data_IF_003080977114
#
_entry.id   IF_003080977114
#
_cell.length_a   1.000
_cell.length_b   1.000
_cell.length_c   1.000
_cell.angle_alpha   90.00
_cell.angle_beta   90.00
_cell.angle_gamma   90.00
#
_symmetry.space_group_name_H-M   'P 1'
#
loop_
_entity.id
_entity.type
_entity.pdbx_description
1 polymer ?
#
# COMPACT_ATOMS: atom_id res chain seq x y z
N UNK A 1 10.32 13.48 1.64
CA UNK A 1 10.10 12.29 2.94
C UNK A 1 10.04 10.74 2.31
N UNK A 2 9.97 9.82 3.43
CA UNK A 2 10.41 8.44 3.27
C UNK A 2 9.24 8.04 2.86
N UNK A 3 9.04 6.73 1.99
CA UNK A 3 7.68 5.74 2.10
C UNK A 3 7.26 5.18 3.33
N UNK A 4 8.12 4.94 4.67
CA UNK A 4 7.48 4.22 5.80
C UNK A 4 6.85 5.74 6.68
N UNK A 5 7.57 7.26 6.43
CA UNK A 5 6.91 8.59 6.77
C UNK A 5 5.60 8.87 6.20
N UNK A 6 5.82 8.41 4.70
CA UNK A 6 4.58 9.07 4.49
C UNK A 6 3.10 8.03 4.94
N UNK A 7 3.01 6.38 4.96
CA UNK A 7 1.88 5.70 5.39
C UNK A 7 2.25 6.21 7.10
N UNK A 8 2.82 6.61 7.59
CA UNK A 8 3.18 6.83 9.06
C UNK A 8 1.86 8.35 9.21
N UNK A 9 2.14 9.23 8.12
CA UNK A 9 1.80 10.62 8.40
C UNK A 9 0.13 9.99 7.92
N UNK A 10 -0.07 9.39 6.71
CA UNK A 10 -1.79 8.66 6.38
C UNK A 10 -2.24 7.99 7.81
N UNK A 11 -1.64 7.36 8.25
CA UNK A 11 -1.91 5.95 9.31
C UNK A 11 -2.91 7.27 10.31
N UNK A 12 -1.80 7.98 10.92
CA UNK A 12 -2.62 9.26 11.83
C UNK A 12 -3.59 10.50 11.08
N UNK A 13 -3.58 10.53 9.90
CA UNK A 13 -5.12 11.08 9.47
C UNK A 13 -5.78 10.11 9.40
N UNK A 14 -5.84 8.94 9.07
CA UNK A 14 -7.11 7.96 8.96
C UNK A 14 -7.60 7.68 10.48
N UNK A 15 -6.77 7.33 11.54
CA UNK A 15 -7.53 7.57 12.89
C UNK A 15 -7.85 8.64 13.23
N UNK A 16 -7.83 9.75 12.68
CA UNK A 16 -8.29 11.14 13.18
C UNK A 16 -9.85 11.31 12.25
N UNK A 17 -9.84 11.03 10.77
CA UNK A 17 -11.13 10.39 9.87
C UNK A 17 -12.48 9.27 10.71
N UNK A 18 -10.98 8.59 11.28
CA UNK A 18 -11.66 6.93 11.92
C UNK A 18 -12.56 7.40 13.21
N UNK A 19 -12.43 8.29 13.70
CA UNK A 19 -12.99 8.25 15.42
C UNK A 19 -11.76 7.69 16.40
N UNK A 20 -10.33 7.79 15.85
CA UNK A 20 -9.54 6.69 16.76
C UNK A 20 -9.20 5.88 16.13
N UNK A 21 -10.00 5.21 15.43
CA UNK A 21 -9.82 3.85 14.42
C UNK A 21 -9.75 4.25 13.21
N UNK A 22 -8.69 4.07 13.18
CA UNK A 22 -8.25 4.07 11.38
C UNK A 22 -8.79 3.13 10.37
N UNK A 23 -9.31 1.48 10.84
CA UNK A 23 -9.99 0.70 10.10
C UNK A 23 -11.42 1.38 10.12
N UNK A 24 -12.36 1.88 10.59
CA UNK A 24 -13.35 2.09 9.95
C UNK A 24 -13.41 3.50 9.05
N UNK A 25 -12.21 4.07 8.92
CA UNK A 25 -11.90 4.77 8.18
C UNK A 25 -11.66 4.47 6.58
N UNK A 26 -10.77 2.97 6.85
CA UNK A 26 -10.56 2.45 6.02
C UNK A 26 -11.47 1.38 5.27
N UNK A 27 -12.45 0.68 6.02
CA UNK A 27 -13.41 0.19 5.61
C UNK A 27 -14.77 0.96 4.94
N UNK A 28 -14.58 2.06 5.25
CA UNK A 28 -15.63 3.28 4.84
C UNK A 28 -15.37 3.42 3.35
N UNK A 29 -14.29 3.87 3.15
CA UNK A 29 -13.57 4.54 2.06
C UNK A 29 -13.40 3.02 1.15
N UNK A 30 -13.01 2.21 1.03
CA UNK A 30 -12.42 0.93 0.85
C UNK A 30 -11.36 1.59 -0.44
N UNK A 31 -11.04 0.25 -1.20
CA UNK A 31 -10.13 0.15 -2.14
C UNK A 31 -10.09 1.26 -3.02
N UNK A 32 -11.00 1.85 -3.89
CA UNK A 32 -11.26 2.72 -4.52
C UNK A 32 -11.16 4.47 -4.52
N UNK A 33 -11.77 4.49 -3.20
CA UNK A 33 -12.13 5.85 -2.31
C UNK A 33 -10.75 6.31 -1.83
N UNK A 34 -10.08 4.95 -1.45
CA UNK A 34 -8.57 5.66 -0.87
C UNK A 34 -7.45 5.52 -2.29
N UNK A 35 -7.37 4.43 -3.61
CA UNK A 35 -7.30 5.02 -4.71
C UNK A 35 -7.45 6.10 -5.17
N UNK A 36 -8.32 6.91 -4.85
CA UNK A 36 -8.60 8.36 -5.88
C UNK A 36 -7.88 9.44 -4.30
N UNK A 37 -7.75 8.86 -3.00
CA UNK A 37 -6.97 9.99 -2.48
C UNK A 37 -5.29 9.99 -2.82
N UNK A 38 -5.10 8.75 -2.75
CA UNK A 38 -3.36 8.70 -3.48
C UNK A 38 -2.99 9.47 -4.69
N UNK A 39 -4.15 9.29 -5.35
CA UNK A 39 -4.13 9.89 -6.91
C UNK A 39 -4.07 11.26 -6.84
N UNK A 40 -4.72 12.11 -5.67
CA UNK A 40 -5.16 13.07 -5.03
C UNK A 40 -3.74 13.59 -4.39
N UNK A 41 -2.94 13.06 -4.05
CA UNK A 41 -1.60 13.25 -2.80
C UNK A 41 -0.65 13.60 -3.58
N UNK A 42 0.30 14.75 -3.77
CA UNK A 42 1.22 14.92 -4.55
C UNK A 42 2.34 14.09 -3.88
N UNK A 43 2.36 14.22 -2.67
CA UNK A 43 3.72 13.14 -2.22
C UNK A 43 3.38 11.69 -2.25
N UNK A 44 2.21 10.93 -2.96
CA UNK A 44 2.29 10.09 -3.06
C UNK A 44 2.63 9.29 -4.05
N UNK A 45 2.70 10.04 -5.34
CA UNK A 45 3.69 9.98 -6.66
C UNK A 45 5.10 9.76 -6.32
N UNK A 46 5.58 10.79 -5.70
CA UNK A 46 6.76 10.98 -5.63
C UNK A 46 7.41 9.91 -4.70
N UNK A 47 6.62 9.28 -3.22
CA UNK A 47 7.34 8.78 -2.87
C UNK A 47 6.99 7.31 -2.44
N UNK A 48 5.85 6.91 -2.84
CA UNK A 48 5.67 5.57 -2.74
C UNK A 48 5.15 4.76 -4.09
N UNK A 49 5.43 5.62 -5.47
CA UNK A 49 5.76 4.77 -6.22
C UNK A 49 6.50 4.74 -7.09
N UNK A 50 7.59 6.23 -6.92
CA UNK A 50 9.13 5.78 -7.19
C UNK A 50 9.65 4.60 -6.28
N UNK A 51 9.49 4.09 -5.12
CA UNK A 51 9.96 3.18 -4.16
C UNK A 51 9.03 1.81 -4.29
N UNK A 52 8.13 1.54 -4.94
CA UNK A 52 7.51 0.55 -5.66
C UNK A 52 8.36 0.31 -7.02
N UNK A 53 8.80 1.43 -7.36
CA UNK A 53 9.34 0.88 -8.58
C UNK A 53 10.91 1.07 -8.60
N UNK A 54 11.75 1.39 -7.56
CA UNK A 54 12.98 0.83 -6.93
C UNK A 54 13.06 -0.68 -6.44
N UNK A 55 11.56 -0.66 -5.64
CA UNK A 55 12.04 -2.20 -5.26
C UNK A 55 11.68 -3.29 -6.31
N UNK A 56 10.71 -3.29 -7.50
CA UNK A 56 10.56 -3.62 -8.93
C UNK A 56 11.99 -4.05 -9.58
N UNK A 57 12.92 -3.17 -9.30
CA UNK A 57 13.91 -3.26 -9.91
C UNK A 57 15.00 -3.78 -9.19
N UNK A 58 14.92 -4.02 -8.02
CA UNK A 58 15.75 -4.63 -6.92
C UNK A 58 16.53 -3.66 -6.62
N UNK A 59 16.23 -2.59 -6.01
CA UNK A 59 17.46 -1.37 -5.42
C UNK A 59 16.50 -1.31 -3.99
N UNK A 60 15.59 -1.35 -3.92
CA UNK A 60 15.05 -1.74 -2.91
C UNK A 60 14.98 -3.13 -2.07
N UNK A 61 15.74 -3.37 -1.09
CA UNK A 61 15.35 -4.61 -0.19
C UNK A 61 13.54 -4.86 0.47
N UNK A 62 13.24 -3.82 1.39
CA UNK A 62 12.58 -3.98 1.97
C UNK A 62 11.10 -4.13 1.00
N UNK A 63 10.39 -4.99 2.07
CA UNK A 63 9.22 -4.81 1.28
C UNK A 63 7.72 -3.57 1.82
N UNK A 64 7.15 -3.74 0.75
CA UNK A 64 5.90 -2.22 0.95
C UNK A 64 5.31 -2.97 2.55
N UNK A 65 5.72 -3.71 2.91
CA UNK A 65 5.04 -4.94 3.73
C UNK A 65 5.70 -3.82 4.87
N UNK A 66 6.87 -3.74 4.95
CA UNK A 66 8.13 -3.16 5.98
C UNK A 66 7.68 -2.17 6.43
N UNK A 67 7.19 -0.84 4.51
CA UNK A 67 6.89 -0.07 5.30
C UNK A 67 5.86 0.69 5.80
N UNK A 68 4.67 -0.30 5.02
CA UNK A 68 3.35 -0.52 5.83
C UNK A 68 3.38 -0.47 6.97
N UNK A 69 4.37 -1.19 7.99
CA UNK A 69 4.39 -1.55 9.55
C UNK A 69 4.40 -0.18 10.01
N UNK A 70 4.65 0.89 9.81
CA UNK A 70 4.08 1.81 10.38
C UNK A 70 2.65 2.25 10.91
N UNK A 71 1.83 1.54 10.40
CA UNK A 71 1.06 0.98 10.91
C UNK A 71 1.40 -0.17 11.80
N UNK A 72 0.86 -0.38 12.97
CA UNK A 72 0.86 -1.43 13.72
C UNK A 72 -0.06 -2.51 13.30
N UNK A 73 1.00 -3.89 12.57
CA UNK A 73 0.28 -4.75 12.14
C UNK A 73 -1.16 -5.33 11.74
N UNK A 74 -1.37 -4.40 10.88
CA UNK A 74 -2.94 -4.44 10.21
C UNK A 74 -4.02 -5.32 10.23
N UNK A 75 -5.01 -5.31 10.15
CA UNK A 75 -6.02 -6.56 10.02
C UNK A 75 -5.49 -7.17 8.18
N UNK A 76 -5.68 -8.38 8.22
CA UNK A 76 -5.27 -8.83 6.66
C UNK A 76 -6.15 -8.04 5.56
N UNK A 77 -7.53 -7.46 5.62
CA UNK A 77 -8.72 -7.01 4.83
C UNK A 77 -7.94 -5.56 5.01
N UNK A 78 -7.61 -4.80 6.11
CA UNK A 78 -7.35 -3.25 5.95
C UNK A 78 -6.07 -3.52 5.06
N UNK A 79 -5.12 -4.66 5.14
CA UNK A 79 -3.91 -4.23 4.69
C UNK A 79 -4.37 -4.61 2.74
N UNK A 80 -5.08 -5.28 2.74
CA UNK A 80 -5.56 -5.40 1.11
C UNK A 80 -5.81 -4.47 1.00
N UNK A 81 -7.02 -3.71 1.49
CA UNK A 81 -7.26 -2.78 0.96
C UNK A 81 -6.18 -1.44 0.56
N UNK A 82 -5.58 -1.65 1.86
CA UNK A 82 -3.92 -0.44 1.27
C UNK A 82 -3.47 -0.68 0.05
N UNK A 83 -2.82 -1.95 -0.03
CA UNK A 83 -2.18 -2.59 -0.82
C UNK A 83 -2.62 -2.10 -2.67
N UNK A 84 -3.94 -2.76 -2.30
CA UNK A 84 -4.82 -2.48 -3.65
C UNK A 84 -5.16 -1.68 -4.19
N UNK A 85 -4.86 -0.32 -3.37
CA UNK A 85 -5.16 1.25 -3.64
C UNK A 85 -3.79 1.65 -4.05
N UNK A 86 -3.09 1.46 -3.79
CA UNK A 86 -2.09 1.87 -3.49
C UNK A 86 -1.27 1.12 -5.34
N UNK A 87 -1.26 0.18 -5.64
CA UNK A 87 -1.58 -0.19 -6.63
C UNK A 87 -2.06 0.80 -7.80
N UNK A 88 -3.21 0.68 -7.89
CA UNK A 88 -4.13 1.44 -8.07
C UNK A 88 -3.91 2.55 -8.68
N UNK A 89 -3.71 3.22 -7.82
CA UNK A 89 -2.91 4.54 -7.84
C UNK A 89 -1.29 4.96 -8.77
N UNK A 90 -0.59 3.92 -8.67
CA UNK A 90 0.53 3.98 -8.92
C UNK A 90 0.47 3.26 -10.84
N UNK A 91 -0.40 1.82 -10.61
CA UNK A 91 -0.39 1.91 -12.77
C UNK A 91 -1.79 1.58 -12.35
N UNK A 92 -2.41 2.82 -12.93
CA UNK A 92 -3.79 2.87 -13.42
C UNK A 92 -4.21 2.17 -14.90
N UNK A 93 -3.22 2.09 -15.73
CA UNK A 93 -3.32 1.63 -16.75
C UNK A 93 -1.95 0.43 -17.11
N UNK A 94 -2.05 -0.18 -16.61
CA UNK A 94 -0.69 -0.82 -17.00
C UNK A 94 -0.72 -1.83 -17.96
N UNK A 95 -0.83 -0.92 -19.06
CA UNK A 95 -0.36 -1.38 -20.55
C UNK A 95 1.14 -2.45 -20.34
N UNK A 96 1.05 -3.75 -20.91
CA UNK A 96 2.28 -5.01 -20.94
C UNK A 96 3.68 -4.80 -20.40
N UNK A 97 4.05 -3.31 -20.57
CA UNK A 97 5.65 -3.42 -20.00
C UNK A 97 6.01 -3.29 -18.52
N UNK A 98 4.47 -2.11 -17.91
CA UNK A 98 4.32 -1.87 -16.45
C UNK A 98 3.23 -3.01 -16.17
N UNK A 99 2.80 -3.88 -16.37
CA UNK A 99 1.79 -5.04 -16.32
C UNK A 99 2.55 -5.96 -15.34
N UNK A 100 4.03 -6.17 -15.97
CA UNK A 100 5.11 -7.25 -15.21
C UNK A 100 5.39 -6.77 -14.14
N UNK A 101 5.62 -5.59 -13.74
CA UNK A 101 6.19 -4.57 -12.50
C UNK A 101 5.09 -4.71 -11.28
N UNK A 102 3.54 -4.36 -12.14
CA UNK A 102 2.62 -4.54 -11.29
C UNK A 102 1.84 -6.01 -10.76
N UNK A 103 2.85 -7.01 -11.47
CA UNK A 103 2.46 -8.58 -11.33
C UNK A 103 3.16 -9.40 -10.30
N UNK A 104 4.59 -8.77 -10.26
CA UNK A 104 6.03 -8.87 -9.67
C UNK A 104 5.77 -8.69 -8.10
N UNK A 105 5.28 -6.85 -8.05
CA UNK A 105 5.03 -6.34 -6.70
C UNK A 105 3.27 -7.34 -6.50
N UNK A 106 2.65 -7.35 -6.99
CA UNK A 106 1.32 -7.95 -6.43
C UNK A 106 1.46 -9.65 -6.47
N UNK A 107 2.35 -10.06 -7.11
CA UNK A 107 2.84 -11.49 -6.86
C UNK A 107 3.74 -11.36 -5.56
N UNK A 108 4.71 -10.54 -5.29
CA UNK A 108 5.37 -10.64 -3.95
C UNK A 108 5.00 -9.79 -2.66
N UNK A 109 3.93 -9.28 -2.88
CA UNK A 109 3.16 -8.91 -1.87
C UNK A 109 2.00 -9.90 -1.39
N UNK A 110 1.42 -10.58 -2.90
CA UNK A 110 0.49 -11.54 -2.53
C UNK A 110 0.70 -13.04 -1.97
N UNK A 111 1.83 -13.31 -2.60
CA UNK A 111 3.12 -14.17 -2.10
C UNK A 111 3.19 -14.20 -0.34
N UNK A 112 3.62 -12.79 0.14
CA UNK A 112 3.82 -12.44 1.24
C UNK A 112 3.14 -12.28 2.79
N UNK A 113 1.64 -12.35 1.82
CA UNK A 113 0.40 -12.00 2.52
C UNK A 113 -0.12 -13.54 2.22
N UNK A 114 0.00 -14.38 1.27
CA UNK A 114 -0.43 -16.09 2.01
C UNK A 114 0.82 -16.70 2.58
N UNK A 115 1.79 -16.41 2.45
CA UNK A 115 2.74 -16.82 3.74
C UNK A 115 2.82 -16.29 5.07
N UNK A 116 2.15 -15.58 5.29
CA UNK A 116 1.80 -14.54 6.68
C UNK A 116 0.79 -15.62 6.93
N UNK A 117 -0.27 -15.56 5.98
CA UNK A 117 -1.86 -16.42 6.59
C UNK A 117 -1.26 -17.84 7.21
N UNK A 118 -0.78 -18.26 6.12
CA UNK A 118 -0.20 -20.06 6.38
C UNK A 118 0.60 -19.74 7.71
N UNK A 119 1.25 -19.09 8.03
CA UNK A 119 2.18 -18.86 9.53
C UNK A 119 0.85 -18.56 10.81
N UNK A 120 -0.25 -18.21 10.69
CA UNK A 120 -1.33 -18.02 11.52
C UNK A 120 -1.82 -19.05 11.63
N UNK A 121 -1.87 -20.09 10.91
CA UNK A 121 -2.31 -21.93 11.34
C UNK A 121 -2.03 -22.58 12.34
#
# INVERSE_FOLDING_TARGET
MGAEEYYYNKFLEWQSKGNGDYRVYLRRVRQPGLAVEFRQDPNFRTEICSYLKAYAQGQEKDTIMSVIKGITNPDADILEIIIGATLDACYPNSNIGNALVGLAIAGLIGAALIALLSNRK
#
